data_IF_596007364587
#
_entry.id   IF_596007364587
#
_cell.length_a   1.000
_cell.length_b   1.000
_cell.length_c   1.000
_cell.angle_alpha   90.00
_cell.angle_beta   90.00
_cell.angle_gamma   90.00
#
_symmetry.space_group_name_H-M   'P 1'
#
loop_
_entity.id
_entity.type
_entity.pdbx_description
1 polymer ?
#
# COMPACT_ATOMS: atom_id res chain seq x y z
N UNK A 1 0.38 -55.17 36.52
CA UNK A 1 1.76 -54.31 36.92
C UNK A 1 2.86 -54.77 35.37
N UNK A 2 2.96 -53.49 34.79
CA UNK A 2 3.06 -53.52 33.47
C UNK A 2 2.33 -52.75 32.15
N UNK A 3 2.24 -51.90 32.55
CA UNK A 3 1.91 -51.00 31.21
C UNK A 3 3.09 -50.82 29.83
N UNK A 4 2.36 -51.05 28.58
CA UNK A 4 2.71 -50.25 27.54
C UNK A 4 3.69 -49.17 26.65
N UNK A 5 4.87 -49.27 25.89
CA UNK A 5 4.59 -48.47 25.32
C UNK A 5 5.94 -48.62 23.55
N UNK A 6 5.66 -49.00 22.83
CA UNK A 6 6.35 -48.83 21.70
C UNK A 6 6.69 -47.29 21.40
N UNK A 7 7.84 -46.89 21.58
CA UNK A 7 8.86 -45.55 20.59
C UNK A 7 8.01 -45.95 19.40
N UNK A 8 7.38 -44.66 18.95
CA UNK A 8 7.20 -44.57 17.58
C UNK A 8 7.94 -43.31 17.55
N UNK A 9 8.91 -43.18 16.70
CA UNK A 9 9.58 -41.98 15.94
C UNK A 9 8.91 -41.26 14.62
N UNK A 10 8.08 -40.52 15.25
CA UNK A 10 7.31 -39.53 14.08
C UNK A 10 8.22 -38.26 13.94
N UNK A 11 9.12 -38.79 12.78
CA UNK A 11 9.38 -37.52 11.91
C UNK A 11 8.50 -36.67 10.83
N UNK A 12 7.75 -35.58 11.93
CA UNK A 12 7.14 -34.85 11.34
C UNK A 12 7.97 -33.83 9.87
N UNK A 13 7.69 -34.37 8.94
CA UNK A 13 8.08 -33.62 7.99
C UNK A 13 7.39 -32.37 7.52
N UNK A 14 7.66 -30.88 8.40
CA UNK A 14 6.78 -30.01 7.95
C UNK A 14 6.81 -29.91 6.23
N UNK A 15 5.64 -29.82 5.83
CA UNK A 15 5.62 -29.87 4.23
C UNK A 15 5.55 -27.87 4.33
N UNK A 16 6.80 -28.00 3.81
CA UNK A 16 6.78 -26.47 3.15
C UNK A 16 5.96 -26.26 1.84
N UNK A 17 4.20 -26.26 2.09
CA UNK A 17 3.75 -25.75 0.79
C UNK A 17 4.65 -24.63 0.10
N UNK A 18 4.31 -24.43 -1.30
CA UNK A 18 4.90 -23.58 -2.04
C UNK A 18 3.81 -22.12 -1.83
N UNK A 19 4.39 -21.46 -1.47
CA UNK A 19 3.81 -20.05 -1.60
C UNK A 19 3.43 -19.77 -2.87
N UNK A 20 2.20 -19.69 -3.73
CA UNK A 20 1.91 -19.54 -4.99
C UNK A 20 2.07 -18.12 -5.24
N UNK A 21 2.41 -17.47 -5.81
CA UNK A 21 2.68 -15.74 -6.55
C UNK A 21 0.86 -15.04 -6.32
N UNK A 22 1.16 -14.82 -5.08
CA UNK A 22 -0.28 -14.18 -4.61
C UNK A 22 -0.12 -13.04 -5.55
N UNK A 23 -1.30 -12.98 -6.75
CA UNK A 23 -2.14 -12.36 -7.76
C UNK A 23 -1.94 -11.15 -6.49
N UNK A 24 -1.47 -10.12 -6.61
CA UNK A 24 -1.70 -9.05 -5.34
C UNK A 24 -2.28 -8.29 -6.09
N UNK A 25 -4.12 -8.97 -6.57
CA UNK A 25 -5.19 -7.76 -6.65
C UNK A 25 -5.76 -7.36 -5.48
N UNK A 26 -4.81 -5.82 -5.34
CA UNK A 26 -5.79 -4.58 -4.38
C UNK A 26 -7.19 -4.53 -4.63
N UNK A 27 -7.90 -4.82 -3.74
CA UNK A 27 -9.48 -5.11 -3.72
C UNK A 27 -9.67 -3.46 -3.47
N UNK A 28 -10.54 -2.97 -3.87
CA UNK A 28 -11.43 -1.55 -3.62
C UNK A 28 -11.95 -1.48 -1.91
N UNK A 29 -11.60 -0.38 -1.75
CA UNK A 29 -12.28 -0.74 0.17
C UNK A 29 -11.34 -1.21 0.89
N UNK A 30 -10.40 -2.27 0.80
CA UNK A 30 -9.58 -3.02 1.23
C UNK A 30 -8.52 -2.47 1.60
N UNK A 31 -8.21 -2.26 3.40
CA UNK A 31 -6.40 -1.76 4.04
C UNK A 31 -5.20 -2.72 3.32
N UNK A 32 -4.55 -1.55 2.72
CA UNK A 32 -3.08 -2.36 1.70
C UNK A 32 -2.39 -3.34 2.76
N UNK A 33 -1.77 -4.13 2.07
CA UNK A 33 -0.86 -5.14 2.99
C UNK A 33 0.51 -3.95 4.00
N UNK A 34 0.79 -4.48 4.81
CA UNK A 34 1.83 -3.89 5.62
C UNK A 34 2.93 -2.80 5.06
N UNK A 35 3.64 -3.81 4.36
CA UNK A 35 4.86 -3.58 3.18
C UNK A 35 4.25 -2.78 2.43
N UNK A 36 3.31 -2.90 1.19
CA UNK A 36 3.02 -1.46 0.52
C UNK A 36 2.32 -0.51 1.19
N UNK A 37 1.99 -0.78 2.43
CA UNK A 37 1.08 1.09 3.10
C UNK A 37 2.41 1.52 3.42
N UNK A 38 3.30 0.86 3.78
CA UNK A 38 4.81 1.18 4.61
C UNK A 38 5.22 2.26 3.17
N UNK A 39 5.23 1.19 1.86
CA UNK A 39 6.06 1.88 1.07
C UNK A 39 5.04 3.34 0.45
N UNK A 40 3.87 3.10 0.24
CA UNK A 40 3.15 4.25 -0.30
C UNK A 40 3.43 5.74 0.54
N UNK A 41 3.48 5.40 1.94
CA UNK A 41 3.73 6.66 2.97
C UNK A 41 5.20 6.92 2.88
N UNK A 42 6.30 6.40 2.77
CA UNK A 42 7.31 6.33 2.95
C UNK A 42 7.79 7.39 1.49
N UNK A 43 7.28 6.54 0.51
CA UNK A 43 7.93 6.69 -1.15
C UNK A 43 7.21 7.72 -1.57
N UNK A 44 5.88 7.78 -1.80
CA UNK A 44 4.58 7.73 -2.22
C UNK A 44 3.97 9.68 -1.62
N UNK A 45 3.39 8.84 -1.10
CA UNK A 45 2.47 10.29 -0.18
C UNK A 45 3.69 11.49 0.46
N UNK A 46 4.96 10.54 0.67
CA UNK A 46 6.09 11.73 1.36
C UNK A 46 6.25 13.01 0.73
N UNK A 47 6.14 13.38 -0.65
CA UNK A 47 6.22 14.03 -1.66
C UNK A 47 4.87 14.84 -1.87
N UNK A 48 4.04 14.63 -1.30
CA UNK A 48 2.54 15.15 -1.65
C UNK A 48 2.74 16.61 -0.90
N UNK A 49 2.40 17.82 -1.17
CA UNK A 49 2.71 18.85 -0.71
C UNK A 49 1.51 19.20 0.25
N UNK A 50 0.31 18.44 0.92
CA UNK A 50 0.01 18.73 2.10
C UNK A 50 -0.09 17.09 2.84
N UNK A 51 0.99 16.56 2.50
CA UNK A 51 1.77 15.14 3.79
C UNK A 51 1.13 15.73 5.05
N UNK A 52 1.54 16.21 5.73
CA UNK A 52 0.98 16.53 7.04
C UNK A 52 -0.58 16.79 7.65
N UNK A 53 -1.16 17.25 6.64
CA UNK A 53 -2.97 17.26 6.67
C UNK A 53 -3.60 16.00 6.40
N UNK A 54 -2.79 15.22 5.39
CA UNK A 54 -3.01 13.97 4.98
C UNK A 54 -2.91 12.60 5.93
N UNK A 55 -1.37 12.75 6.50
CA UNK A 55 -1.43 12.10 7.92
C UNK A 55 -1.57 12.54 9.29
N UNK A 56 -2.14 13.42 9.16
CA UNK A 56 -2.84 14.08 10.26
C UNK A 56 -3.79 12.91 11.58
N UNK A 57 -3.46 12.86 12.74
CA UNK A 57 -4.22 11.54 13.47
C UNK A 57 -3.20 10.71 13.86
N UNK A 58 -3.92 9.57 14.27
CA UNK A 58 -3.39 8.46 14.53
C UNK A 58 -4.09 7.28 14.71
N UNK A 59 -3.38 5.79 14.06
CA UNK A 59 -4.12 4.86 13.65
C UNK A 59 -4.40 4.94 12.36
N UNK A 60 -4.22 5.78 11.58
CA UNK A 60 -4.14 6.10 9.58
C UNK A 60 -3.57 4.97 9.09
N UNK A 61 -4.71 4.52 8.37
CA UNK A 61 -4.00 3.14 7.43
C UNK A 61 -4.43 3.71 5.78
N UNK A 62 -4.11 3.00 4.78
CA UNK A 62 -4.33 3.17 3.54
C UNK A 62 -5.05 2.44 2.60
N UNK A 63 -5.93 2.76 2.21
CA UNK A 63 -7.02 2.05 1.66
C UNK A 63 -6.73 2.62 -0.40
N UNK A 64 -7.23 1.56 -1.05
CA UNK A 64 -7.30 1.77 -2.44
C UNK A 64 -8.97 1.71 -2.76
N UNK A 65 -9.62 2.77 -3.79
CA UNK A 65 -10.51 2.95 -4.17
C UNK A 65 -11.17 3.46 -5.37
N UNK A 66 -12.49 3.28 -5.92
CA UNK A 66 -12.75 4.12 -6.72
C UNK A 66 -13.25 5.68 -6.46
N UNK A 67 -12.67 6.69 -7.52
CA UNK A 67 -13.38 7.68 -7.42
C UNK A 67 -14.36 7.74 -7.53
N UNK A 68 -15.19 8.71 -6.59
CA UNK A 68 -16.78 8.55 -6.15
C UNK A 68 -17.43 9.25 -7.92
N UNK A 69 -16.38 10.34 -8.22
CA UNK A 69 -17.16 11.21 -9.42
C UNK A 69 -16.37 10.58 -11.01
N UNK A 70 -15.25 9.66 -10.39
CA UNK A 70 -14.93 9.37 -11.63
C UNK A 70 -14.60 7.52 -11.85
N UNK A 71 -15.46 6.76 -11.81
CA UNK A 71 -15.49 5.39 -11.11
C UNK A 71 -15.06 4.43 -11.90
N UNK A 72 -14.35 5.07 -13.37
CA UNK A 72 -13.10 4.57 -14.07
C UNK A 72 -11.57 4.84 -13.20
N UNK A 73 -10.98 5.28 -12.39
CA UNK A 73 -10.32 5.44 -11.64
C UNK A 73 -10.30 5.43 -10.54
N UNK A 74 -9.16 4.59 -9.92
CA UNK A 74 -9.06 4.38 -8.21
C UNK A 74 -7.73 5.38 -7.47
N UNK A 75 -7.80 5.26 -6.59
CA UNK A 75 -7.12 6.69 -5.72
C UNK A 75 -6.68 6.18 -4.23
N UNK A 76 -6.15 6.85 -3.72
CA UNK A 76 -5.39 6.10 -2.49
C UNK A 76 -6.04 7.18 -1.68
N UNK A 77 -6.10 6.65 -0.85
CA UNK A 77 -6.73 7.43 0.53
C UNK A 77 -6.40 7.12 1.81
N UNK A 78 -6.06 7.98 2.46
CA UNK A 78 -5.87 7.74 4.11
C UNK A 78 -7.33 7.73 4.89
N UNK A 79 -7.15 6.54 5.33
CA UNK A 79 -8.28 6.14 6.53
C UNK A 79 -7.53 6.56 7.85
N UNK A 80 -8.59 7.57 8.52
CA UNK A 80 -8.38 7.86 10.29
C UNK A 80 -9.13 6.93 11.12
N UNK A 81 -8.78 6.64 12.18
CA UNK A 81 -9.56 6.20 13.28
C UNK A 81 -10.82 6.58 13.60
N UNK A 82 -10.97 7.92 13.54
CA UNK A 82 -12.31 8.70 13.73
C UNK A 82 -13.31 8.66 12.49
N UNK A 83 -13.18 7.45 11.31
CA UNK A 83 -13.81 6.93 10.11
C UNK A 83 -13.54 8.49 8.93
N UNK A 84 -12.79 9.54 9.30
CA UNK A 84 -12.34 10.09 8.43
C UNK A 84 -11.83 9.69 7.16
N UNK A 85 -12.03 10.12 6.09
CA UNK A 85 -11.37 9.45 4.44
C UNK A 85 -11.30 10.32 3.70
N UNK A 86 -9.57 11.06 3.71
CA UNK A 86 -8.89 11.78 2.79
C UNK A 86 -8.10 11.29 1.43
N UNK A 87 -8.24 11.13 0.15
CA UNK A 87 -8.13 11.17 -0.79
C UNK A 87 -6.82 11.58 -1.01
N UNK A 88 -5.95 11.18 -1.78
CA UNK A 88 -4.42 11.85 -2.25
C UNK A 88 -4.50 11.05 -3.56
N UNK A 89 -3.69 11.72 -4.60
CA UNK A 89 -3.41 11.69 -5.77
C UNK A 89 -1.82 10.95 -6.13
N UNK A 90 -1.95 9.91 -6.28
CA UNK A 90 -0.69 8.92 -6.96
C UNK A 90 0.16 9.60 -7.82
N UNK A 91 -0.62 10.61 -9.23
CA UNK A 91 0.47 11.77 -9.91
C UNK A 91 0.64 12.20 -9.34
N UNK A 92 -0.12 13.46 -8.64
CA UNK A 92 0.34 14.42 -8.00
C UNK A 92 1.67 14.19 -6.71
N UNK A 93 1.33 13.13 -6.47
CA UNK A 93 2.84 12.67 -5.46
C UNK A 93 4.07 12.58 -6.37
N UNK A 94 3.80 11.90 -7.52
CA UNK A 94 5.24 11.27 -8.80
C UNK A 94 5.47 12.85 -9.37
N UNK A 95 4.19 13.69 -9.50
CA UNK A 95 4.67 15.11 -10.00
C UNK A 95 6.30 15.94 -9.07
N UNK A 96 5.39 15.67 -7.95
CA UNK A 96 6.32 16.80 -7.03
C UNK A 96 7.70 15.77 -6.76
N UNK A 97 7.77 14.48 -6.40
CA UNK A 97 9.21 13.98 -6.53
C UNK A 97 9.83 13.75 -7.67
N UNK A 98 9.52 14.24 -8.89
CA UNK A 98 10.31 14.17 -10.44
C UNK A 98 10.69 15.60 -10.31
N UNK A 99 9.75 16.94 -9.74
CA UNK A 99 10.13 17.83 -9.65
C UNK A 99 11.36 18.67 -8.53
N UNK A 100 11.42 17.57 -7.58
CA UNK A 100 12.02 17.91 -6.35
C UNK A 100 13.69 17.05 -6.64
N UNK A 101 13.66 15.89 -7.61
CA UNK A 101 14.68 15.30 -8.18
C UNK A 101 15.08 15.88 -9.36
N UNK A 102 14.95 16.22 -10.24
CA UNK A 102 15.49 16.17 -12.06
C UNK A 102 14.25 17.94 -12.15
N UNK A 103 15.09 18.81 -11.26
CA UNK A 103 14.22 20.18 -11.68
C UNK A 103 14.33 20.23 -13.21
N UNK A 104 15.58 20.10 -14.02
CA UNK A 104 15.86 20.81 -15.01
C UNK A 104 14.88 20.30 -15.99
N UNK A 105 14.18 19.02 -15.74
CA UNK A 105 13.39 17.77 -16.65
C UNK A 105 12.34 17.63 -16.49
N UNK A 106 11.81 18.19 -15.35
CA UNK A 106 10.46 17.89 -14.45
C UNK A 106 9.59 18.30 -15.15
N UNK A 107 9.74 19.60 -16.36
CA UNK A 107 8.23 20.01 -16.86
C UNK A 107 7.75 19.79 -18.15
N UNK A 108 8.97 19.21 -18.78
CA UNK A 108 9.12 18.19 -19.81
C UNK A 108 8.46 16.84 -19.99
N UNK A 109 9.34 16.35 -18.42
CA UNK A 109 8.96 15.04 -18.43
C UNK A 109 6.87 14.83 -18.02
N UNK A 110 7.16 15.73 -17.24
CA UNK A 110 5.47 16.08 -16.82
C UNK A 110 4.53 16.39 -17.57
N UNK A 111 4.62 16.85 -18.54
CA UNK A 111 3.59 17.35 -19.86
C UNK A 111 3.90 16.22 -20.54
N UNK A 112 4.58 15.45 -20.80
CA UNK A 112 4.74 14.00 -22.32
C UNK A 112 4.18 13.26 -21.43
N UNK A 113 4.42 13.00 -20.02
CA UNK A 113 3.60 11.97 -19.48
C UNK A 113 3.02 11.67 -18.54
N UNK A 114 2.61 12.65 -17.86
CA UNK A 114 1.30 12.79 -17.17
C UNK A 114 0.30 13.55 -17.58
N UNK A 115 -0.58 13.06 -18.59
CA UNK A 115 -1.77 13.63 -19.23
C UNK A 115 -2.86 13.96 -18.26
#
# INVERSE_FOLDING_TARGET
MGETTKHHVNRSHEEQHPVEPTECRITDGIKLPPDDEKFIVTNVLMYHPERKKKIAGNGNYITVDRHQVFHGSRCLYVMSSDGSRKDFSYKKCLENYIRAQYPDAADSFCRKYFK
#
